data_IF_724570229706
#
_entry.id   IF_724570229706
#
_cell.length_a   1.000
_cell.length_b   1.000
_cell.length_c   1.000
_cell.angle_alpha   90.00
_cell.angle_beta   90.00
_cell.angle_gamma   90.00
#
_symmetry.space_group_name_H-M   'P 1'
#
loop_
_entity.id
_entity.type
_entity.pdbx_description
1 polymer ?
#
# COMPACT_ATOMS: atom_id res chain seq x y z
N UNK A 1 18.67 -60.95 -32.97
CA UNK A 1 20.25 -60.20 -32.29
C UNK A 1 19.91 -59.30 -31.32
N UNK A 2 19.94 -59.80 -29.69
CA UNK A 2 19.72 -58.73 -28.62
C UNK A 2 21.23 -57.75 -28.40
N UNK A 3 20.30 -56.26 -28.16
CA UNK A 3 21.50 -55.28 -27.29
C UNK A 3 20.41 -54.67 -26.57
N UNK A 4 20.63 -54.82 -25.13
CA UNK A 4 20.12 -54.09 -23.97
C UNK A 4 21.05 -52.77 -23.68
N UNK A 5 20.38 -51.35 -23.98
CA UNK A 5 21.46 -50.15 -23.49
C UNK A 5 20.21 -49.53 -22.31
N UNK A 6 20.44 -49.67 -21.32
CA UNK A 6 19.87 -49.33 -20.22
C UNK A 6 20.76 -47.79 -19.43
N UNK A 7 20.15 -46.76 -19.61
CA UNK A 7 19.80 -45.58 -18.08
C UNK A 7 21.11 -45.15 -18.29
N UNK A 8 21.12 -43.95 -18.49
CA UNK A 8 21.87 -42.57 -18.17
C UNK A 8 20.87 -41.34 -18.27
N UNK A 9 19.66 -41.28 -18.57
CA UNK A 9 19.10 -39.65 -19.00
C UNK A 9 18.18 -39.57 -17.68
N UNK A 10 18.52 -40.22 -16.62
CA UNK A 10 17.52 -39.58 -15.19
C UNK A 10 18.53 -38.36 -14.96
N UNK A 11 19.93 -38.33 -14.55
CA UNK A 11 20.39 -37.81 -14.00
C UNK A 11 20.76 -36.11 -14.36
N UNK A 12 20.55 -35.64 -15.40
CA UNK A 12 21.15 -34.65 -16.23
C UNK A 12 19.75 -33.81 -16.60
N UNK A 13 18.50 -34.15 -16.25
CA UNK A 13 17.43 -33.64 -15.84
C UNK A 13 16.74 -33.17 -14.54
N UNK A 14 17.43 -33.88 -13.71
CA UNK A 14 17.04 -33.30 -12.20
C UNK A 14 18.36 -31.96 -12.37
N UNK A 15 19.51 -31.59 -12.83
CA UNK A 15 19.92 -30.71 -12.50
C UNK A 15 19.93 -29.35 -13.66
N UNK A 16 18.99 -29.71 -14.58
CA UNK A 16 18.26 -28.26 -14.91
C UNK A 16 17.11 -27.89 -14.60
N UNK A 17 16.03 -28.77 -14.14
CA UNK A 17 15.06 -28.49 -13.43
C UNK A 17 15.38 -27.68 -12.22
N UNK A 18 16.43 -28.35 -10.68
CA UNK A 18 16.62 -27.24 -9.79
C UNK A 18 17.07 -26.11 -10.36
N UNK A 19 17.62 -25.59 -11.38
CA UNK A 19 18.42 -24.33 -11.39
C UNK A 19 17.32 -22.96 -11.93
N UNK A 20 16.55 -23.64 -12.76
CA UNK A 20 15.80 -23.28 -13.04
C UNK A 20 14.29 -22.25 -12.48
N UNK A 21 14.22 -23.29 -11.20
CA UNK A 21 12.87 -23.47 -10.40
C UNK A 21 13.60 -22.20 -8.86
N UNK A 22 15.47 -22.62 -8.53
CA UNK A 22 15.61 -21.25 -8.08
C UNK A 22 15.70 -20.05 -8.36
N UNK A 23 15.48 -19.80 -9.32
CA UNK A 23 15.12 -18.50 -10.14
C UNK A 23 14.23 -18.00 -10.37
N UNK A 24 12.88 -18.25 -10.04
CA UNK A 24 11.48 -17.98 -10.63
C UNK A 24 11.56 -18.12 -8.70
N UNK A 25 12.02 -18.73 -7.45
CA UNK A 25 11.49 -18.56 -6.30
C UNK A 25 12.30 -17.12 -5.85
N UNK A 26 13.03 -16.60 -6.33
CA UNK A 26 13.47 -15.42 -5.33
C UNK A 26 12.98 -13.94 -6.31
N UNK A 27 12.53 -13.66 -7.84
CA UNK A 27 11.92 -12.73 -8.44
C UNK A 27 10.41 -12.54 -7.60
N UNK A 28 9.78 -13.03 -6.67
CA UNK A 28 8.59 -12.93 -6.30
C UNK A 28 8.14 -11.84 -5.24
N UNK A 29 9.19 -10.98 -4.31
CA UNK A 29 8.79 -10.53 -3.28
C UNK A 29 9.37 -9.26 -3.10
N UNK A 30 9.85 -8.70 -4.55
CA UNK A 30 10.18 -7.35 -4.63
C UNK A 30 9.23 -6.54 -5.10
N UNK A 31 7.98 -6.80 -4.57
CA UNK A 31 7.01 -5.55 -5.07
C UNK A 31 7.09 -4.47 -4.12
N UNK A 32 8.24 -3.57 -4.39
CA UNK A 32 8.49 -2.39 -3.76
C UNK A 32 7.37 -1.62 -4.42
N UNK A 33 6.63 -1.50 -3.51
CA UNK A 33 5.68 -0.17 -3.61
C UNK A 33 6.29 1.25 -3.32
N UNK A 34 6.51 1.75 -4.31
CA UNK A 34 7.04 3.05 -4.31
C UNK A 34 6.41 4.16 -3.00
N UNK A 35 6.28 3.62 -2.20
CA UNK A 35 6.04 4.64 -1.20
C UNK A 35 6.60 6.04 -1.41
N UNK A 36 5.34 7.18 -1.17
CA UNK A 36 5.41 8.64 -1.03
C UNK A 36 6.20 8.31 -0.06
N UNK A 37 7.44 9.23 -0.07
CA UNK A 37 8.26 9.76 1.15
C UNK A 37 7.75 10.79 1.07
N UNK A 38 7.22 11.63 2.20
CA UNK A 38 7.01 12.68 2.49
C UNK A 38 8.10 13.84 2.75
N UNK A 39 8.39 14.93 2.40
CA UNK A 39 9.34 15.92 3.08
C UNK A 39 8.59 16.11 4.30
N UNK A 40 9.87 16.87 5.16
CA UNK A 40 9.76 17.22 6.02
C UNK A 40 8.41 18.36 6.99
N UNK A 41 8.58 19.36 5.71
CA UNK A 41 7.45 20.30 5.48
C UNK A 41 5.58 19.51 5.52
N UNK A 42 5.64 18.72 4.38
CA UNK A 42 4.80 17.84 4.54
C UNK A 42 4.55 16.88 5.58
N UNK A 43 5.81 16.63 6.41
CA UNK A 43 5.09 15.63 7.93
C UNK A 43 4.95 16.46 9.01
N UNK A 44 5.61 17.90 9.04
CA UNK A 44 4.80 18.72 10.15
C UNK A 44 3.42 19.41 9.78
N UNK A 45 3.20 19.41 8.83
CA UNK A 45 1.72 19.56 8.54
C UNK A 45 0.91 18.46 8.94
N UNK A 46 0.98 17.42 8.47
CA UNK A 46 0.53 16.21 8.69
C UNK A 46 0.57 16.06 10.15
N UNK A 47 1.75 16.19 10.99
CA UNK A 47 1.34 16.38 12.16
C UNK A 47 0.77 17.34 13.27
N UNK A 48 0.77 18.31 12.42
CA UNK A 48 -0.16 19.59 12.77
C UNK A 48 -1.68 19.21 12.63
N UNK A 49 -2.34 18.59 11.48
CA UNK A 49 -3.59 17.91 11.27
C UNK A 49 -3.81 16.60 12.75
N UNK A 50 -3.42 15.85 13.10
CA UNK A 50 -3.02 15.09 14.16
C UNK A 50 -3.10 15.79 15.83
N UNK A 51 -2.17 16.75 15.78
CA UNK A 51 -2.46 17.89 16.88
C UNK A 51 -3.93 18.40 16.93
N UNK A 52 -4.54 18.93 15.73
CA UNK A 52 -6.16 19.31 15.89
C UNK A 52 -6.98 18.32 15.49
N UNK A 53 -6.67 17.24 15.41
CA UNK A 53 -7.79 15.83 15.60
C UNK A 53 -7.72 15.68 17.23
N UNK A 54 -6.31 15.82 17.75
CA UNK A 54 -6.18 15.43 19.75
C UNK A 54 -7.36 16.76 20.14
N UNK A 55 -7.50 17.63 19.76
CA UNK A 55 -7.86 18.59 20.12
C UNK A 55 -9.62 18.76 19.61
N UNK A 56 -10.17 17.56 19.15
CA UNK A 56 -11.49 17.69 18.73
C UNK A 56 -11.83 18.82 17.54
N UNK A 57 -10.80 19.78 16.88
CA UNK A 57 -10.81 20.52 15.99
C UNK A 57 -10.89 19.66 14.31
N UNK A 58 -11.71 19.41 14.39
CA UNK A 58 -12.08 17.84 12.84
C UNK A 58 -12.20 19.08 11.49
N UNK A 59 -12.74 19.87 11.95
CA UNK A 59 -12.73 21.21 10.75
C UNK A 59 -11.87 21.46 10.26
N UNK A 60 -10.31 21.96 11.02
CA UNK A 60 -9.39 22.19 10.54
C UNK A 60 -8.69 21.03 10.25
N UNK A 61 -8.82 20.04 11.19
CA UNK A 61 -8.35 18.92 10.68
C UNK A 61 -8.49 18.25 9.48
N UNK A 62 -9.84 18.60 8.88
CA UNK A 62 -10.13 17.97 7.40
C UNK A 62 -9.57 18.50 6.98
N UNK A 63 -9.63 20.05 6.56
CA UNK A 63 -8.96 21.24 5.68
C UNK A 63 -7.43 21.15 5.55
N UNK A 64 -6.38 20.58 6.73
CA UNK A 64 -5.20 20.45 6.52
C UNK A 64 -4.94 18.84 5.64
N UNK A 65 -5.67 18.04 5.69
CA UNK A 65 -5.81 16.79 5.54
C UNK A 65 -6.35 17.10 3.93
N UNK A 66 -7.04 17.96 3.85
CA UNK A 66 -7.21 17.66 2.08
C UNK A 66 -6.50 18.40 1.33
N UNK A 67 -5.71 19.33 2.09
CA UNK A 67 -4.57 20.04 1.24
C UNK A 67 -3.39 19.18 0.89
N UNK A 68 -2.72 18.51 1.80
CA UNK A 68 -1.61 17.13 1.62
C UNK A 68 -2.38 16.21 0.92
N UNK A 69 -3.71 15.70 0.90
CA UNK A 69 -3.74 14.68 -0.12
C UNK A 69 -4.18 14.94 -1.39
N UNK A 70 -4.57 16.75 -1.86
CA UNK A 70 -4.65 17.26 -2.70
C UNK A 70 -3.11 17.67 -3.79
N UNK A 71 -2.02 17.72 -2.42
CA UNK A 71 -0.74 18.04 -3.54
C UNK A 71 -0.02 16.62 -3.44
N UNK A 72 -0.32 15.24 -3.09
CA UNK A 72 0.21 14.42 -3.00
C UNK A 72 -0.71 13.28 -3.13
N UNK A 73 -1.40 12.83 -4.02
CA UNK A 73 -2.26 11.50 -4.37
C UNK A 73 -1.75 10.42 -4.72
N UNK A 74 -0.64 10.63 -4.14
CA UNK A 74 -0.06 8.67 -3.76
C UNK A 74 0.64 8.69 -2.00
N UNK A 75 0.17 9.52 -1.30
CA UNK A 75 0.19 9.53 -0.09
C UNK A 75 -0.83 9.11 0.34
N UNK A 76 -1.03 7.84 0.40
CA UNK A 76 -1.84 6.97 1.77
C UNK A 76 -2.23 7.76 2.74
N UNK A 77 -1.36 7.87 3.87
CA UNK A 77 -1.25 8.33 4.94
C UNK A 77 -2.20 9.28 5.46
N UNK A 78 -1.71 10.45 4.33
CA UNK A 78 -2.81 11.57 4.04
C UNK A 78 -3.92 11.56 3.39
N UNK A 79 -4.48 10.34 2.96
CA UNK A 79 -6.10 10.25 2.19
C UNK A 79 -6.61 9.63 3.36
N UNK A 80 -6.10 8.97 4.40
CA UNK A 80 -6.45 7.74 5.60
C UNK A 80 -6.84 8.94 6.43
N UNK A 81 -5.64 9.80 6.90
CA UNK A 81 -6.26 11.01 8.25
C UNK A 81 -6.95 11.88 7.38
N UNK A 82 -7.07 12.60 5.84
CA UNK A 82 -8.58 12.85 5.91
C UNK A 82 -9.89 12.51 5.82
N UNK A 83 -9.97 11.12 5.81
CA UNK A 83 -10.95 9.76 5.80
C UNK A 83 -11.18 10.28 7.40
N UNK A 84 -10.31 10.04 7.83
CA UNK A 84 -10.67 9.95 9.59
C UNK A 84 -10.95 11.07 10.24
N UNK A 85 -10.82 12.40 9.66
CA UNK A 85 -10.93 14.03 10.15
C UNK A 85 -12.61 13.91 9.57
N UNK A 86 -12.59 13.75 8.34
CA UNK A 86 -13.85 13.82 7.45
C UNK A 86 -15.23 13.09 8.61
N UNK A 87 -15.01 11.74 8.80
CA UNK A 87 -15.61 11.05 9.87
C UNK A 87 -15.69 11.62 11.41
N UNK A 88 -14.92 12.13 11.45
CA UNK A 88 -14.65 12.78 13.15
C UNK A 88 -15.57 14.16 12.97
N UNK A 89 -15.50 14.60 12.05
CA UNK A 89 -16.04 16.20 11.92
C UNK A 89 -18.21 16.10 12.07
N UNK A 90 -18.34 14.78 11.67
CA UNK A 90 -20.21 14.50 12.22
C UNK A 90 -20.69 15.89 11.30
N UNK A 91 -20.25 15.82 10.14
CA UNK A 91 -21.73 16.82 9.46
C UNK A 91 -22.53 15.83 8.54
N UNK A 92 -24.11 16.02 8.46
CA UNK A 92 -24.90 14.76 7.65
C UNK A 92 -23.86 14.70 6.04
N UNK A 93 -23.65 13.81 6.17
CA UNK A 93 -23.24 12.46 4.65
C UNK A 93 -21.48 12.37 4.66
N UNK A 94 -20.83 12.90 6.17
CA UNK A 94 -19.70 12.84 6.01
C UNK A 94 -19.49 11.15 6.30
N UNK A 95 -20.10 10.27 6.78
CA UNK A 95 -19.73 8.75 7.06
C UNK A 95 -19.78 8.03 5.61
N UNK A 96 -20.65 8.63 4.12
CA UNK A 96 -20.67 7.94 3.30
C UNK A 96 -19.18 8.71 2.52
N UNK A 97 -19.04 10.05 3.62
CA UNK A 97 -17.88 10.71 2.27
C UNK A 97 -16.88 9.76 2.59
N UNK A 98 -16.64 9.88 3.88
CA UNK A 98 -15.43 8.76 4.57
C UNK A 98 -15.22 7.46 4.39
N UNK A 99 -16.77 6.76 4.40
CA UNK A 99 -16.40 5.14 3.55
C UNK A 99 -15.91 5.32 2.11
N UNK A 100 -16.26 6.43 0.74
CA UNK A 100 -15.85 6.21 0.41
C UNK A 100 -14.53 6.13 0.00
N UNK A 101 -13.79 7.63 0.80
CA UNK A 101 -12.51 7.47 0.71
C UNK A 101 -11.66 6.39 1.06
N UNK A 102 -12.00 5.58 2.23
CA UNK A 102 -11.10 4.30 2.67
C UNK A 102 -11.68 3.21 1.47
N UNK A 103 -12.63 2.95 0.77
CA UNK A 103 -12.45 1.97 0.26
C UNK A 103 -11.84 2.56 -1.24
N UNK A 104 -11.72 3.55 -1.79
CA UNK A 104 -10.58 4.23 -2.57
C UNK A 104 -9.24 3.77 -2.38
N UNK A 105 -9.12 3.59 -0.85
CA UNK A 105 -7.53 3.53 -0.83
C UNK A 105 -7.62 2.02 -0.96
N UNK A 106 -8.32 1.08 -0.47
CA UNK A 106 -7.97 -0.42 0.11
C UNK A 106 -8.90 -1.15 -1.33
N UNK A 107 -9.30 -0.25 -2.84
CA UNK A 107 -9.09 -0.87 -3.41
C UNK A 107 -7.73 -0.61 -4.51
N UNK A 108 -7.17 0.36 -4.33
CA UNK A 108 -5.67 0.08 -4.42
C UNK A 108 -4.40 -0.30 -3.74
N UNK A 109 -4.56 -0.56 -2.40
CA UNK A 109 -4.02 -0.72 -1.21
C UNK A 109 -4.49 -2.09 -0.23
N UNK A 110 -4.89 -3.11 -0.97
CA UNK A 110 -6.46 -4.53 -0.28
C UNK A 110 -5.52 -4.25 1.22
N UNK A 111 -4.22 -4.23 1.23
CA UNK A 111 -3.49 -4.85 2.59
C UNK A 111 -3.68 -3.29 3.78
N UNK A 112 -3.97 -2.62 3.28
CA UNK A 112 -4.01 -1.35 3.91
C UNK A 112 -5.41 -1.40 5.12
N UNK A 113 -5.80 -2.69 5.89
CA UNK A 113 -6.68 -2.73 6.30
C UNK A 113 -6.34 -2.79 8.09
#
# INVERSE_FOLDING_TARGET
>A
MKTKYTGHWSRIQCWRAALMVATLVLGACQQSSSEFEADAAAIAENNRGVALMGRFDYESAEAVFAELAGANPAWTDARINLAIATLNRQREGDEVKALDMVQAVLAGEPDNL
#
